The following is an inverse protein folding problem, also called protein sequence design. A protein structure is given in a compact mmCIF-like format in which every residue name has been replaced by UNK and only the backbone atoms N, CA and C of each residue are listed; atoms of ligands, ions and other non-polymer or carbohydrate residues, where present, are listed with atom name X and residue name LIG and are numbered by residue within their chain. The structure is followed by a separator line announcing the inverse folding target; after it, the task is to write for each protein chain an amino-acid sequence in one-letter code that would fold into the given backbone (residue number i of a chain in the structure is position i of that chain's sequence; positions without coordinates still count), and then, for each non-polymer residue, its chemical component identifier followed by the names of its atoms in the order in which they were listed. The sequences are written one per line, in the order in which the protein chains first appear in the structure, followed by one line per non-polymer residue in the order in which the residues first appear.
data_IF_369032965623
#
_entry.id   IF_369032965623
#
_cell.length_a   1.000
_cell.length_b   1.000
_cell.length_c   1.000
_cell.angle_alpha   90.00
_cell.angle_beta   90.00
_cell.angle_gamma   90.00
#
_symmetry.space_group_name_H-M   'P 1'
#
loop_
_entity.id
_entity.type
_entity.pdbx_description
1 polymer ?
#
# COMPACT_ATOMS: atom_id res chain seq x y z
N UNK A 1 18.57 23.76 -10.62
CA UNK A 1 18.55 22.54 -10.16
C UNK A 1 19.56 21.80 -11.31
N UNK A 2 19.57 22.53 -12.43
CA UNK A 2 20.34 22.12 -13.16
C UNK A 2 20.83 23.26 -13.98
N UNK A 3 20.95 24.30 -13.10
CA UNK A 3 21.46 25.47 -13.90
C UNK A 3 23.54 25.49 -14.14
N UNK A 4 23.35 25.33 -15.77
CA UNK A 4 25.21 24.66 -15.98
C UNK A 4 25.60 23.56 -16.28
N UNK A 5 24.58 22.71 -15.75
CA UNK A 5 24.70 21.04 -15.81
C UNK A 5 24.52 20.67 -17.31
N UNK A 6 25.23 19.70 -17.79
CA UNK A 6 25.07 19.30 -19.16
C UNK A 6 24.95 17.59 -19.35
N UNK A 7 23.68 17.12 -19.79
CA UNK A 7 23.55 15.81 -19.77
C UNK A 7 24.27 14.96 -21.67
N UNK A 8 24.60 13.97 -21.24
CA UNK A 8 25.37 13.52 -22.25
C UNK A 8 23.91 12.59 -23.36
N UNK A 9 22.81 12.59 -22.81
CA UNK A 9 21.97 12.03 -23.64
C UNK A 9 20.45 12.81 -23.08
N UNK A 10 19.28 12.92 -23.70
CA UNK A 10 17.84 12.81 -23.82
C UNK A 10 17.18 12.04 -21.94
N UNK A 11 17.65 10.99 -22.08
CA UNK A 11 17.03 10.16 -21.32
C UNK A 11 18.09 9.98 -19.62
N UNK A 12 19.10 10.50 -19.83
CA UNK A 12 19.86 10.88 -18.51
C UNK A 12 19.28 11.97 -17.83
N UNK A 13 18.43 13.46 -18.89
CA UNK A 13 18.33 14.22 -18.69
C UNK A 13 17.13 13.99 -17.89
N UNK A 14 16.14 13.04 -18.15
CA UNK A 14 14.73 12.44 -17.80
C UNK A 14 15.02 11.52 -16.82
N UNK A 15 15.86 10.75 -16.09
CA UNK A 15 16.50 9.94 -14.91
C UNK A 15 16.63 11.33 -13.57
N UNK A 16 17.74 12.30 -14.35
CA UNK A 16 18.07 13.23 -13.14
C UNK A 16 16.46 14.35 -12.93
N UNK A 17 15.42 14.55 -13.60
CA UNK A 17 14.69 15.24 -13.62
C UNK A 17 13.42 14.09 -12.31
N UNK A 18 13.48 12.78 -13.06
CA UNK A 18 12.76 11.88 -11.86
C UNK A 18 13.25 11.77 -10.54
N UNK A 19 14.59 11.42 -10.44
CA UNK A 19 15.40 11.56 -9.13
C UNK A 19 15.03 12.83 -8.30
N UNK A 20 15.16 14.08 -9.36
CA UNK A 20 15.14 14.62 -8.46
C UNK A 20 13.59 15.56 -8.12
N UNK A 21 12.72 14.77 -8.99
CA UNK A 21 11.05 15.13 -8.46
C UNK A 21 10.77 14.16 -7.36
N UNK A 22 11.25 12.67 -6.99
CA UNK A 22 11.52 11.87 -6.17
C UNK A 22 12.29 12.29 -5.04
N UNK A 23 13.12 12.86 -4.96
CA UNK A 23 13.66 13.63 -4.04
C UNK A 23 12.99 14.85 -3.35
N UNK A 24 13.08 15.57 -4.17
CA UNK A 24 12.18 17.39 -3.89
C UNK A 24 10.64 16.90 -2.73
N UNK A 25 9.87 15.33 -3.05
CA UNK A 25 8.83 15.11 -3.05
C UNK A 25 8.66 13.88 -1.32
N UNK A 26 10.13 13.01 -1.47
CA UNK A 26 10.08 12.97 -0.30
C UNK A 26 11.32 12.56 0.52
N UNK A 27 12.24 13.34 0.03
CA UNK A 27 13.23 13.63 1.21
C UNK A 27 13.32 15.08 1.39
N UNK A 28 13.03 16.21 0.83
CA UNK A 28 13.59 17.19 1.03
C UNK A 28 12.55 18.02 2.55
N UNK A 29 13.34 18.55 3.20
CA UNK A 29 13.17 19.43 4.41
C UNK A 29 12.79 20.49 3.95
N UNK A 30 11.70 21.14 3.98
CA UNK A 30 11.13 22.79 4.17
C UNK A 30 11.18 23.33 5.55
N UNK A 31 11.55 24.13 5.97
CA UNK A 31 11.66 24.80 7.22
C UNK A 31 10.07 25.74 6.98
N UNK A 32 9.08 25.81 5.91
CA UNK A 32 8.37 26.50 5.84
C UNK A 32 6.81 25.09 6.47
N UNK A 33 7.42 23.90 6.39
CA UNK A 33 6.67 22.81 6.61
C UNK A 33 6.96 22.26 7.52
N UNK A 34 7.65 23.20 8.53
CA UNK A 34 7.49 22.31 10.15
C UNK A 34 8.61 21.07 10.29
N UNK A 35 9.25 20.80 9.22
CA UNK A 35 10.11 19.53 9.04
C UNK A 35 9.50 18.33 8.72
N UNK A 36 8.50 18.47 7.93
CA UNK A 36 7.51 18.18 6.85
C UNK A 36 7.98 17.78 5.55
N UNK A 37 8.46 16.35 4.75
CA UNK A 37 8.57 16.98 3.31
C UNK A 37 7.62 17.18 2.66
N UNK A 38 7.45 17.54 1.28
CA UNK A 38 6.55 18.39 0.28
C UNK A 38 4.97 17.35 0.38
N UNK A 39 5.47 16.04 0.29
CA UNK A 39 4.48 14.76 0.26
C UNK A 39 3.76 14.71 1.96
N UNK A 40 4.70 14.48 2.74
CA UNK A 40 3.97 14.72 3.85
C UNK A 40 3.54 15.69 4.68
N UNK A 41 3.78 16.94 4.44
CA UNK A 41 2.84 18.04 4.20
C UNK A 41 1.52 18.36 3.47
N UNK A 42 1.40 17.73 2.39
CA UNK A 42 0.01 17.31 1.41
C UNK A 42 -0.93 16.31 2.03
N UNK A 43 -0.33 15.27 2.65
CA UNK A 43 -1.20 14.29 3.02
C UNK A 43 -1.65 14.83 4.56
N UNK A 44 -1.00 15.45 5.33
CA UNK A 44 -1.44 16.29 6.88
C UNK A 44 -2.66 17.33 6.06
N UNK A 45 -2.54 17.99 4.76
CA UNK A 45 -3.32 18.91 4.44
C UNK A 45 -4.74 18.00 3.90
N UNK A 46 -4.87 17.08 3.39
CA UNK A 46 -5.48 16.23 2.67
C UNK A 46 -6.22 15.50 4.38
N UNK A 47 -5.37 15.33 5.48
CA UNK A 47 -6.01 14.50 6.27
C UNK A 47 -6.95 15.64 6.93
N UNK A 48 -6.49 17.22 6.87
CA UNK A 48 -7.53 18.40 7.47
C UNK A 48 -8.60 18.49 6.85
N UNK A 49 -8.29 18.76 5.42
CA UNK A 49 -10.13 18.30 4.42
C UNK A 49 -10.75 17.16 4.62
N UNK A 50 -10.27 16.11 4.74
CA UNK A 50 -10.60 14.80 4.96
C UNK A 50 -11.29 15.01 6.67
N UNK A 51 -10.92 15.41 7.20
CA UNK A 51 -11.70 15.69 8.81
C UNK A 51 -12.40 16.49 8.82
N UNK A 52 -12.23 17.84 8.04
CA UNK A 52 -13.49 18.69 7.73
C UNK A 52 -14.68 17.78 6.80
N UNK A 53 -14.39 17.02 5.74
CA UNK A 53 -15.39 16.25 5.17
C UNK A 53 -15.83 14.91 6.28
N UNK A 54 -15.02 14.29 6.63
CA UNK A 54 -15.78 13.33 8.09
C UNK A 54 -16.47 13.97 9.07
N UNK A 55 -16.22 15.16 9.63
CA UNK A 55 -16.71 15.65 10.44
C UNK A 55 -18.73 16.07 10.21
N UNK A 56 -18.55 16.12 8.68
CA UNK A 56 -20.12 16.42 7.67
C UNK A 56 -20.17 14.90 7.74
N UNK A 57 -19.60 14.03 7.29
CA UNK A 57 -20.06 12.88 7.12
C UNK A 57 -19.97 11.70 7.79
N UNK A 58 -19.59 12.01 9.13
CA UNK A 58 -19.24 11.20 10.25
C UNK A 58 -20.43 10.13 10.73
N UNK A 59 -21.85 9.88 10.13
CA UNK A 59 -22.52 8.55 9.62
C UNK A 59 -23.02 7.74 9.69
N UNK A 60 -22.54 7.96 7.61
CA UNK A 60 -22.45 6.86 6.64
C UNK A 60 -21.11 6.95 5.84
N UNK A 61 -20.58 5.87 6.05
CA UNK A 61 -20.19 5.08 4.87
C UNK A 61 -18.52 4.34 5.12
N UNK A 62 -17.49 4.46 6.20
CA UNK A 62 -16.38 3.99 6.61
C UNK A 62 -16.51 2.27 6.88
N UNK A 63 -15.67 2.02 6.37
CA UNK A 63 -16.08 0.19 6.79
C UNK A 63 -14.30 -0.28 6.94
N UNK A 64 -13.97 -1.20 8.21
CA UNK A 64 -12.68 -1.78 8.09
C UNK A 64 -12.64 -2.72 6.88
N UNK A 65 -11.67 -2.30 6.44
CA UNK A 65 -10.82 -3.46 5.30
C UNK A 65 -9.67 -4.17 5.98
N UNK A 66 -10.09 -5.96 6.05
CA UNK A 66 -9.09 -6.62 6.86
C UNK A 66 -7.88 -6.63 5.67
N UNK A 67 -6.97 -6.57 6.02
CA UNK A 67 -5.24 -6.60 4.76
C UNK A 67 -5.42 -8.74 4.38
N UNK A 68 -5.61 -8.99 5.52
CA UNK A 68 -5.71 -10.53 5.16
C UNK A 68 -7.38 -10.91 5.20
N UNK A 69 -8.18 -11.14 3.66
CA UNK A 69 -9.68 -11.25 3.76
C UNK A 69 -10.27 -12.12 4.77
N UNK A 70 -11.35 -11.74 5.58
CA UNK A 70 -11.70 -12.16 6.94
C UNK A 70 -11.91 -13.47 6.20
N UNK A 71 -12.44 -13.88 5.33
CA UNK A 71 -12.71 -15.42 5.02
C UNK A 71 -11.72 -16.68 5.21
N UNK A 72 -10.39 -15.59 4.13
CA UNK A 72 -9.48 -16.40 4.65
C UNK A 72 -8.96 -16.64 6.26
N UNK A 73 -8.79 -15.40 6.97
CA UNK A 73 -8.68 -15.29 8.21
C UNK A 73 -9.28 -16.68 9.45
N UNK A 74 -10.91 -16.81 8.70
CA UNK A 74 -11.82 -17.94 9.14
C UNK A 74 -11.12 -19.16 8.90
N UNK A 75 -11.00 -19.54 7.57
CA UNK A 75 -10.57 -20.96 6.58
C UNK A 75 -9.16 -21.21 8.09
N UNK A 76 -8.01 -20.53 7.58
CA UNK A 76 -7.06 -21.01 7.84
C UNK A 76 -6.23 -20.27 9.26
N UNK A 77 -6.93 -20.39 10.01
CA UNK A 77 -6.87 -20.06 11.84
C UNK A 77 -5.90 -20.89 12.34
N UNK A 78 -6.05 -22.30 11.42
CA UNK A 78 -4.36 -22.75 12.23
C UNK A 78 -3.06 -22.42 11.80
N UNK A 79 -3.18 -21.49 10.91
CA UNK A 79 -2.24 -21.48 10.14
C UNK A 79 -1.43 -19.68 9.95
N UNK A 80 -2.77 -19.07 10.78
CA UNK A 80 -2.18 -17.34 11.35
C UNK A 80 -0.98 -17.61 12.33
N UNK A 81 -0.33 -16.30 12.27
CA UNK A 81 0.07 -16.03 13.70
C UNK A 81 -0.24 -16.02 15.15
N UNK A 82 0.79 -16.74 15.67
CA UNK A 82 0.28 -16.76 17.11
C UNK A 82 -0.43 -15.18 17.99
N UNK A 83 -1.56 -15.18 18.05
CA UNK A 83 -2.18 -14.39 18.80
C UNK A 83 -3.08 -13.91 17.98
N UNK A 84 -3.18 -13.62 16.30
CA UNK A 84 -3.63 -13.04 15.49
C UNK A 84 -4.91 -13.75 15.27
N UNK A 85 -6.46 -13.39 15.17
CA UNK A 85 -7.55 -13.78 15.07
C UNK A 85 -7.91 -12.80 14.49
N UNK A 86 -10.20 -13.14 14.15
CA UNK A 86 -10.58 -12.01 12.84
C UNK A 86 -10.40 -10.62 13.74
N UNK A 87 -11.09 -10.25 14.99
CA UNK A 87 -11.32 -9.76 16.32
C UNK A 87 -10.27 -8.48 16.07
N UNK A 88 -8.78 -8.78 15.90
CA UNK A 88 -7.47 -8.38 16.04
C UNK A 88 -6.57 -8.11 14.97
N UNK A 89 -7.30 -8.72 13.71
CA UNK A 89 -6.49 -8.78 12.48
C UNK A 89 -6.32 -7.87 11.83
N UNK A 90 -5.16 -7.29 11.46
CA UNK A 90 -4.30 -5.77 10.92
C UNK A 90 -5.37 -5.32 9.94
N UNK A 91 -6.09 -4.46 9.67
CA UNK A 91 -7.20 -3.55 8.69
C UNK A 91 -6.83 -1.68 9.02
N UNK A 92 -7.30 -1.88 7.42
CA UNK A 92 -7.55 -0.08 7.54
C UNK A 92 -9.07 0.31 7.65
N UNK A 93 -9.40 1.68 7.59
CA UNK A 93 -10.55 1.88 7.44
C UNK A 93 -10.69 2.74 6.04
N UNK A 94 -11.76 2.21 5.36
CA UNK A 94 -11.71 2.49 4.05
C UNK A 94 -13.27 2.62 3.62
N UNK A 95 -13.63 3.89 2.82
CA UNK A 95 -14.91 4.21 2.53
C UNK A 95 -15.54 2.97 1.48
N UNK A 96 -16.62 2.61 2.31
CA UNK A 96 -17.88 1.62 1.86
C UNK A 96 -17.43 1.83 0.57
N UNK A 97 -17.81 2.09 -0.86
CA UNK A 97 -16.93 2.36 -2.08
C UNK A 97 -15.50 1.92 -2.61
N UNK A 98 -14.55 2.48 -1.82
CA UNK A 98 -13.35 2.16 -2.25
C UNK A 98 -13.28 0.62 -1.90
N UNK A 99 -13.89 -0.29 -0.88
CA UNK A 99 -13.82 -1.10 -0.50
C UNK A 99 -14.63 -2.46 -1.13
N UNK A 100 -15.59 -1.90 -2.05
CA UNK A 100 -15.92 -2.90 -3.13
C UNK A 100 -15.26 -2.88 -4.41
N UNK A 101 -14.16 -2.02 -4.86
CA UNK A 101 -13.15 -2.26 -5.45
C UNK A 101 -11.97 -3.11 -5.19
N UNK A 102 -11.99 -3.51 -3.93
CA UNK A 102 -10.14 -4.22 -3.52
C UNK A 102 -10.86 -5.76 -4.34
N UNK A 103 -9.83 -6.38 -4.41
CA UNK A 103 -9.81 -7.85 -4.94
C UNK A 103 -10.27 -8.76 -4.29
N UNK A 104 -9.79 -8.75 -2.50
CA UNK A 104 -10.31 -9.45 -1.67
C UNK A 104 -12.15 -9.23 -1.51
N UNK A 105 -12.97 -8.15 -1.73
CA UNK A 105 -13.79 -8.04 -1.84
C UNK A 105 -15.48 -8.66 -2.48
N UNK A 106 -15.79 -9.57 -2.04
CA UNK A 106 -17.06 -10.20 -2.15
C UNK A 106 -17.17 -11.76 -2.16
N UNK A 107 -18.24 -12.10 -3.30
CA UNK A 107 -18.57 -13.75 -3.62
C UNK A 107 -17.96 -13.96 -5.00
N UNK A 108 -17.43 -12.77 -5.85
CA UNK A 108 -16.91 -13.24 -7.11
C UNK A 108 -16.13 -14.10 -7.63
N UNK A 109 -15.72 -14.59 -8.74
CA UNK A 109 -14.70 -15.75 -8.95
C UNK A 109 -13.40 -15.12 -8.89
N UNK A 110 -13.37 -14.26 -9.42
CA UNK A 110 -12.12 -12.94 -9.69
C UNK A 110 -12.02 -12.59 -8.02
N UNK A 111 -12.48 -12.36 -6.98
CA UNK A 111 -12.22 -12.51 -5.63
C UNK A 111 -12.06 -13.30 -5.06
N UNK A 112 -13.18 -14.63 -5.04
CA UNK A 112 -12.59 -15.73 -4.67
C UNK A 112 -10.95 -16.65 -4.69
N UNK A 113 -10.91 -16.35 -6.23
CA UNK A 113 -9.46 -16.84 -6.65
C UNK A 113 -8.02 -16.08 -6.40
N UNK A 114 -8.47 -14.73 -5.57
CA UNK A 114 -7.72 -13.67 -5.11
C UNK A 114 -7.68 -14.03 -3.40
N UNK A 115 -8.87 -14.41 -2.84
CA UNK A 115 -8.66 -14.90 -1.11
C UNK A 115 -8.45 -16.44 -1.19
N UNK A 116 -8.11 -17.44 -2.35
CA UNK A 116 -7.62 -18.42 -1.71
C UNK A 116 -6.18 -18.40 -2.14
N UNK A 117 -5.53 -17.58 -3.03
CA UNK A 117 -4.37 -16.84 -3.21
C UNK A 117 -3.81 -16.71 -1.71
N UNK A 118 -4.44 -15.51 -0.91
CA UNK A 118 -4.06 -15.43 0.47
C UNK A 118 -4.16 -16.72 1.21
N UNK A 119 -5.22 -17.34 0.82
CA UNK A 119 -5.15 -18.56 1.97
C UNK A 119 -3.92 -19.48 1.64
N UNK A 120 -3.63 -19.92 0.52
CA UNK A 120 -2.24 -20.67 0.33
C UNK A 120 -1.34 -19.89 0.98
N UNK A 121 -1.18 -18.12 0.69
CA UNK A 121 0.04 -17.71 1.58
C UNK A 121 0.31 -18.01 2.77
N UNK A 122 -1.38 -17.62 3.57
CA UNK A 122 -1.36 -18.08 4.85
C UNK A 122 -1.00 -19.70 5.46
N UNK A 123 -1.46 -20.59 4.54
CA UNK A 123 -1.04 -22.05 4.62
C UNK A 123 0.37 -22.25 5.15
N UNK A 124 0.85 -21.91 4.24
CA UNK A 124 2.26 -21.90 3.61
C UNK A 124 3.32 -20.97 5.09
N UNK A 125 3.10 -20.19 6.00
CA UNK A 125 3.70 -19.20 6.96
C UNK A 125 3.85 -18.26 6.45
N UNK A 126 3.81 -17.44 4.54
CA UNK A 126 3.97 -16.55 3.78
C UNK A 126 3.50 -15.35 4.25
N UNK A 127 3.00 -15.87 5.89
CA UNK A 127 2.30 -14.16 6.17
C UNK A 127 2.54 -12.83 5.25
N UNK A 128 4.12 -12.25 4.97
CA UNK A 128 4.32 -11.28 4.95
C UNK A 128 4.32 -10.87 3.31
N UNK A 129 3.70 -11.87 2.73
CA UNK A 129 3.60 -11.80 1.06
C UNK A 129 2.06 -11.64 0.92
N UNK A 130 1.26 -12.15 1.95
CA UNK A 130 -0.05 -12.10 2.06
C UNK A 130 -0.22 -10.44 2.20
N UNK A 131 -0.04 -10.00 2.97
CA UNK A 131 -0.15 -8.54 3.38
C UNK A 131 0.61 -7.46 2.28
N UNK A 132 1.85 -8.10 1.34
CA UNK A 132 2.52 -7.11 0.64
C UNK A 132 1.81 -7.31 -0.62
N UNK A 133 0.74 -8.21 -0.64
CA UNK A 133 -0.21 -8.10 -1.91
C UNK A 133 -1.19 -7.43 -1.78
N UNK A 134 -1.82 -7.39 -0.86
CA UNK A 134 -3.14 -6.00 -0.90
C UNK A 134 -2.65 -4.54 -0.27
N UNK A 135 -1.22 -4.60 0.37
CA UNK A 135 -0.29 -3.20 0.26
C UNK A 135 -0.35 -2.23 -0.86
N UNK A 136 0.28 -3.60 -1.57
CA UNK A 136 0.57 -2.79 -3.03
C UNK A 136 -0.49 -2.46 -3.85
N UNK A 137 -1.55 -3.20 -3.75
CA UNK A 137 -3.01 -3.39 -4.54
C UNK A 137 -3.45 -2.29 -4.21
N UNK A 138 -3.91 -2.07 -2.80
CA UNK A 138 -4.38 -0.65 -1.99
C UNK A 138 -3.52 0.71 -2.43
N UNK A 139 -2.22 0.51 -2.54
CA UNK A 139 -1.45 1.83 -3.18
C UNK A 139 -1.64 2.11 -4.47
N UNK A 140 -1.42 1.02 -5.38
CA UNK A 140 -1.51 1.49 -7.22
C UNK A 140 -3.41 1.22 -7.24
N UNK A 141 -4.08 1.00 -6.56
CA UNK A 141 -5.75 1.26 -6.68
C UNK A 141 -6.33 2.56 -6.45
N UNK A 142 -5.48 3.09 -5.32
CA UNK A 142 -5.96 4.28 -4.58
C UNK A 142 -4.61 4.91 -4.31
N UNK A 143 -3.73 5.70 -5.21
CA UNK A 143 -2.32 6.24 -4.87
C UNK A 143 -2.97 7.72 -4.19
N UNK A 144 -2.00 7.08 -3.01
CA UNK A 144 -2.09 8.26 -1.69
C UNK A 144 -3.44 7.92 -0.85
N UNK A 145 -4.43 7.72 -1.20
CA UNK A 145 -5.67 8.07 -0.37
C UNK A 145 -5.34 7.32 1.10
N UNK A 146 -4.77 5.83 0.75
CA UNK A 146 -4.82 5.32 2.10
C UNK A 146 -3.25 5.12 2.47
N UNK A 147 -2.35 5.80 2.11
CA UNK A 147 -0.99 5.43 2.50
C UNK A 147 -0.45 5.81 4.03
N UNK A 148 -1.28 6.44 4.84
CA UNK A 148 -0.77 6.74 6.32
C UNK A 148 -1.54 5.42 7.10
N UNK A 149 -2.56 5.32 6.64
CA UNK A 149 -3.66 4.03 7.33
C UNK A 149 -2.85 2.34 6.83
N UNK A 150 -2.47 2.43 5.92
CA UNK A 150 -1.32 1.55 5.70
C UNK A 150 0.02 1.56 6.33
N UNK A 151 0.48 3.03 6.61
CA UNK A 151 1.79 2.71 6.80
C UNK A 151 1.74 2.42 8.83
N UNK A 152 0.60 3.15 9.18
CA UNK A 152 0.18 2.58 10.71
C UNK A 152 -0.43 1.07 10.48
N UNK A 153 -1.30 0.56 9.80
CA UNK A 153 -1.43 -0.82 10.07
C UNK A 153 -0.11 -1.59 10.07
N UNK A 154 0.95 -1.29 9.03
CA UNK A 154 2.28 -1.85 9.04
C UNK A 154 2.97 -1.86 10.34
N UNK A 155 3.18 -0.39 10.98
CA UNK A 155 3.56 -0.86 12.48
C UNK A 155 3.31 -1.43 13.19
N UNK A 156 1.37 -1.48 13.50
CA UNK A 156 0.83 -2.30 14.43
C UNK A 156 1.20 -3.67 14.16
N UNK A 157 1.75 -4.32 13.11
CA UNK A 157 1.13 -5.90 12.91
C UNK A 157 2.83 -6.19 13.33
N UNK A 158 3.38 -5.24 12.86
CA UNK A 158 5.42 -5.87 13.13
C UNK A 158 5.19 -5.29 14.74
N UNK A 159 4.60 -4.50 15.84
CA UNK A 159 4.89 -4.41 16.92
C UNK A 159 4.02 -5.57 17.65
N UNK A 160 3.08 -6.46 16.81
CA UNK A 160 2.60 -7.75 17.58
C UNK A 160 2.94 -8.52 17.01
N UNK A 161 4.02 -8.87 16.13
CA UNK A 161 4.72 -9.46 15.61
C UNK A 161 3.77 -10.98 14.45
N UNK A 162 3.03 -10.18 13.78
CA UNK A 162 1.76 -10.54 13.15
C UNK A 162 3.12 -10.48 11.32
N UNK A 163 3.34 -9.87 11.03
CA UNK A 163 4.48 -9.56 10.49
C UNK A 163 5.68 -9.41 10.75
N UNK A 164 6.96 -10.11 9.91
CA UNK A 164 8.15 -10.63 10.27
C UNK A 164 9.33 -9.61 9.67
N UNK A 165 8.98 -8.88 8.44
CA UNK A 165 9.68 -7.88 8.21
C UNK A 165 8.90 -6.56 7.46
N UNK A 166 9.35 -5.57 7.58
CA UNK A 166 8.96 -4.05 7.24
C UNK A 166 8.80 -4.07 5.52
N UNK A 167 8.11 -4.58 4.62
CA UNK A 167 8.45 -4.40 3.08
C UNK A 167 8.25 -2.91 2.98
N UNK A 168 7.80 -1.92 3.13
CA UNK A 168 8.16 -0.24 2.98
C UNK A 168 9.81 -0.05 2.84
N UNK A 169 10.38 -0.62 3.29
CA UNK A 169 11.45 -0.56 3.08
C UNK A 169 12.57 -1.29 2.31
N UNK A 170 12.22 -2.30 2.13
CA UNK A 170 12.57 -3.15 0.95
C UNK A 170 12.57 -2.37 -0.65
N UNK A 171 11.43 -1.72 -0.40
CA UNK A 171 10.94 -1.22 -1.70
C UNK A 171 11.74 -0.01 -2.26
N UNK A 172 12.44 0.69 -1.00
CA UNK A 172 13.13 1.87 -0.97
C UNK A 172 14.80 1.44 -1.66
N UNK A 173 15.26 0.15 -1.20
CA UNK A 173 16.34 -0.05 -2.25
C UNK A 173 15.83 -0.82 -2.98
N UNK A 174 15.01 -1.72 -3.89
CA UNK A 174 14.82 -2.47 -5.04
C UNK A 174 14.60 -1.21 -5.93
N UNK A 175 13.69 -0.35 -5.82
CA UNK A 175 12.99 0.59 -6.81
C UNK A 175 14.50 1.18 -7.80
N UNK A 176 15.14 0.57 -7.36
CA UNK A 176 16.41 1.11 -8.41
C UNK A 176 16.97 -0.11 -9.53
N UNK A 177 16.28 -1.15 -9.11
CA UNK A 177 17.10 -2.32 -10.52
C UNK A 177 16.14 -3.65 -10.40
N UNK A 178 14.58 -3.35 -11.32
CA UNK A 178 14.45 -5.15 -11.83
C UNK A 178 13.27 -4.60 -12.97
N UNK A 179 13.88 -5.01 -14.12
CA UNK A 179 13.01 -5.04 -14.96
C UNK A 179 12.08 -5.45 -15.27
N UNK A 180 10.79 -4.22 -15.63
CA UNK A 180 9.56 -4.20 -16.06
C UNK A 180 9.43 -4.98 -17.23
N UNK A 181 9.04 -6.59 -16.86
CA UNK A 181 8.84 -7.53 -18.05
C UNK A 181 7.79 -7.40 -18.72
N UNK A 182 7.73 -6.97 -19.71
CA UNK A 182 6.87 -6.55 -21.12
C UNK A 182 6.46 -7.91 -21.86
N UNK A 183 6.19 -9.18 -21.49
CA UNK A 183 5.63 -9.47 -22.50
C UNK A 183 4.56 -10.72 -22.19
N UNK A 184 3.14 -10.12 -22.19
CA UNK A 184 2.42 -11.28 -22.32
C UNK A 184 1.12 -10.48 -23.52
N UNK A 185 1.72 -10.40 -24.91
CA UNK A 185 0.59 -10.87 -25.80
C UNK A 185 0.99 -11.80 -26.99
N UNK A 186 0.86 -13.18 -27.21
CA UNK A 186 1.20 -13.94 -27.81
C UNK A 186 0.11 -14.85 -27.63
N UNK A 187 -1.55 -14.93 -28.27
CA UNK A 187 -2.03 -16.20 -28.51
C UNK A 187 -1.22 -16.41 -29.41
N UNK A 188 -1.67 -18.12 -29.26
CA UNK A 188 -1.29 -19.24 -30.38
C UNK A 188 -2.55 -19.32 -31.00
N UNK A 189 -2.00 -19.70 -32.69
CA UNK A 189 -2.84 -20.58 -33.67
C UNK A 189 -4.34 -19.55 -34.13
#
# INVERSE_FOLDING_TARGET
MYYGEYFASVDEFYRAVDDYIFWYNNTRFQQRFKGLTPMHYRNQALEGLNHLELTQSGKRGAVQHHIIAASTIKKEKASLPMGMMRSNAPAIQMEKADHKLTQSWGRGTKSKKYQETQAQLVREGRIDEAFQGEYGYIKSMFPGKYDQALDEMIDDALSRGFLSKDFRTADSLAAGNLPIDSHVTALPA
#
